data_IF_735743000000
#
_entry.id   IF_735743000000
#
_cell.length_a   1.000
_cell.length_b   1.000
_cell.length_c   1.000
_cell.angle_alpha   90.00
_cell.angle_beta   90.00
_cell.angle_gamma   90.00
#
_symmetry.space_group_name_H-M   'P 1'
#
loop_
_entity.id
_entity.type
_entity.pdbx_description
1 polymer ?
#
# COMPACT_ATOMS: atom_id res chain seq x y z
N UNK A 1 14.86 -18.36 16.61
CA UNK A 1 14.43 -19.13 14.76
C UNK A 1 15.18 -18.68 13.71
N UNK A 2 15.30 -19.51 13.06
CA UNK A 2 16.55 -18.99 12.00
C UNK A 2 15.31 -18.81 10.54
N UNK A 3 16.09 -17.98 10.26
CA UNK A 3 15.13 -17.29 9.20
C UNK A 3 16.04 -17.78 7.64
N UNK A 4 14.75 -18.27 7.13
CA UNK A 4 15.34 -19.32 5.74
C UNK A 4 14.88 -18.37 4.36
N UNK A 5 15.31 -18.89 3.19
CA UNK A 5 14.83 -17.80 2.03
C UNK A 5 14.70 -19.05 0.89
N UNK A 6 14.05 -19.03 0.09
CA UNK A 6 14.22 -19.89 -1.32
C UNK A 6 14.01 -18.72 -2.47
N UNK A 7 14.75 -18.80 -3.62
CA UNK A 7 14.93 -18.19 -4.88
C UNK A 7 14.86 -19.26 -5.95
N UNK A 8 14.11 -19.11 -6.67
CA UNK A 8 13.86 -19.81 -7.44
C UNK A 8 13.89 -18.64 -8.75
N UNK A 9 15.02 -18.88 -9.74
CA UNK A 9 14.75 -18.47 -11.19
C UNK A 9 14.66 -19.69 -12.27
N UNK A 10 13.57 -19.41 -13.22
CA UNK A 10 13.13 -19.70 -14.63
C UNK A 10 13.02 -21.00 -14.03
N UNK A 11 12.24 -21.53 -13.15
CA UNK A 11 11.59 -22.46 -12.49
C UNK A 11 13.08 -23.59 -11.74
N UNK A 12 14.20 -23.14 -11.65
CA UNK A 12 15.11 -23.63 -11.02
C UNK A 12 15.13 -22.94 -10.06
N UNK A 13 15.59 -24.34 -8.63
CA UNK A 13 15.92 -23.83 -7.31
C UNK A 13 17.28 -22.91 -7.14
N UNK A 14 17.44 -22.18 -7.33
CA UNK A 14 18.75 -21.57 -6.67
C UNK A 14 19.70 -21.09 -5.76
N UNK A 15 18.27 -21.41 -4.80
CA UNK A 15 18.79 -21.15 -3.17
C UNK A 15 19.85 -21.59 -2.61
N UNK A 16 20.48 -23.18 -2.89
CA UNK A 16 21.83 -23.75 -2.48
C UNK A 16 23.22 -23.15 -3.13
N UNK A 17 22.62 -22.32 -4.65
CA UNK A 17 24.23 -21.95 -4.82
C UNK A 17 24.12 -20.30 -4.51
N UNK A 18 23.52 -19.26 -3.75
CA UNK A 18 23.45 -18.22 -3.43
C UNK A 18 23.65 -18.18 -2.20
N UNK A 19 23.53 -18.81 -1.29
CA UNK A 19 23.16 -19.12 0.15
C UNK A 19 24.14 -18.60 1.07
N UNK A 20 25.17 -19.07 0.46
CA UNK A 20 26.82 -18.53 1.01
C UNK A 20 27.49 -17.28 0.67
N UNK A 21 26.79 -16.83 -0.42
CA UNK A 21 27.09 -15.50 -1.36
C UNK A 21 26.24 -14.42 -1.32
N UNK A 22 24.93 -14.90 -0.32
CA UNK A 22 23.83 -13.89 -0.29
C UNK A 22 24.32 -12.59 0.26
N UNK A 23 24.53 -11.30 0.07
CA UNK A 23 24.39 -10.37 1.08
C UNK A 23 23.22 -9.48 1.61
N UNK A 24 22.27 -9.49 0.29
CA UNK A 24 21.12 -8.65 0.77
C UNK A 24 20.01 -9.36 -0.33
N UNK A 25 18.81 -9.87 0.28
CA UNK A 25 17.60 -10.17 -0.32
C UNK A 25 16.92 -9.13 0.20
N UNK A 26 16.28 -8.11 -0.87
CA UNK A 26 15.23 -7.08 -0.21
C UNK A 26 13.42 -7.60 -1.00
N UNK A 27 12.95 -7.21 -1.04
CA UNK A 27 11.68 -7.12 -1.24
C UNK A 27 10.63 -5.87 -1.26
N UNK A 28 9.78 -5.29 -1.90
CA UNK A 28 9.22 -4.08 -1.47
C UNK A 28 7.77 -4.01 -2.23
N UNK A 29 6.46 -4.61 -1.34
CA UNK A 29 5.34 -4.38 -1.73
C UNK A 29 4.82 -2.89 -1.57
N UNK A 30 3.95 -2.60 -2.69
CA UNK A 30 3.36 -1.34 -2.97
C UNK A 30 2.24 -1.50 -3.14
N UNK A 31 1.43 -0.55 -2.81
CA UNK A 31 -0.10 -0.50 -3.37
C UNK A 31 -0.54 -0.21 -4.53
N UNK A 32 -1.46 -0.28 -5.22
CA UNK A 32 -1.88 -0.08 -6.18
C UNK A 32 -1.36 -0.59 -7.38
N UNK A 33 -1.37 0.73 -8.18
CA UNK A 33 -0.41 0.23 -9.88
C UNK A 33 1.04 0.68 -9.74
N UNK A 34 1.67 0.63 -8.70
CA UNK A 34 3.30 0.80 -8.62
C UNK A 34 3.61 -0.40 -8.56
N UNK A 35 4.76 -1.03 -8.67
CA UNK A 35 5.15 -2.57 -8.89
C UNK A 35 5.66 -2.94 -8.24
N UNK A 36 5.45 -3.78 -7.10
CA UNK A 36 6.31 -4.57 -6.37
C UNK A 36 7.82 -4.68 -6.93
N UNK A 37 8.93 -4.50 -6.27
CA UNK A 37 10.33 -4.86 -6.43
C UNK A 37 11.18 -5.75 -5.50
N UNK A 38 12.13 -6.18 -6.03
CA UNK A 38 12.72 -6.67 -5.31
C UNK A 38 14.57 -6.68 -5.98
N UNK A 39 15.29 -6.80 -5.03
CA UNK A 39 16.88 -6.50 -5.18
C UNK A 39 17.13 -7.93 -4.13
N UNK A 40 18.19 -8.50 -5.41
CA UNK A 40 19.28 -9.15 -4.70
C UNK A 40 20.85 -9.24 -5.44
N UNK A 41 21.25 -9.21 -4.22
CA UNK A 41 23.01 -8.22 -4.24
C UNK A 41 23.85 -9.98 -3.82
N UNK A 42 24.49 -10.28 -4.37
CA UNK A 42 25.16 -11.36 -4.64
C UNK A 42 27.18 -11.17 -4.51
N UNK A 43 27.44 -11.95 -3.63
CA UNK A 43 28.93 -11.65 -3.33
C UNK A 43 29.62 -12.33 -4.58
N UNK A 44 30.19 -11.90 -5.84
CA UNK A 44 31.14 -12.70 -7.02
C UNK A 44 32.49 -13.02 -6.62
N UNK A 45 33.03 -12.69 -5.92
CA UNK A 45 34.07 -12.76 -5.01
C UNK A 45 35.43 -13.75 -5.76
N UNK A 46 34.64 -14.61 -6.98
CA UNK A 46 35.39 -15.50 -7.61
C UNK A 46 35.20 -15.44 -9.18
N UNK A 47 34.07 -14.29 -9.54
CA UNK A 47 33.55 -14.55 -10.83
C UNK A 47 32.64 -15.77 -11.18
N UNK A 48 32.19 -16.54 -10.20
CA UNK A 48 31.74 -17.56 -10.97
C UNK A 48 29.99 -17.51 -10.77
N UNK A 49 29.81 -16.69 -10.58
CA UNK A 49 28.62 -16.60 -10.92
C UNK A 49 27.72 -16.28 -12.09
N UNK A 50 26.72 -16.92 -12.51
CA UNK A 50 26.10 -16.45 -14.04
C UNK A 50 25.09 -15.33 -13.96
N UNK A 51 25.41 -14.62 -14.70
CA UNK A 51 24.55 -13.32 -14.64
C UNK A 51 23.10 -13.93 -15.15
N UNK A 52 21.76 -13.69 -14.40
CA UNK A 52 20.87 -14.07 -15.40
C UNK A 52 20.50 -13.19 -16.43
N UNK A 53 19.26 -13.83 -17.35
CA UNK A 53 18.90 -12.65 -18.43
C UNK A 53 17.89 -11.94 -17.72
N UNK A 54 17.78 -10.93 -18.68
CA UNK A 54 16.80 -9.90 -18.65
C UNK A 54 15.77 -10.06 -18.96
N UNK A 55 14.52 -10.44 -18.20
CA UNK A 55 13.37 -10.78 -18.51
C UNK A 55 12.92 -12.36 -17.97
N UNK A 56 14.40 -12.81 -17.16
CA UNK A 56 14.38 -14.23 -16.68
C UNK A 56 12.88 -13.87 -15.58
N UNK A 57 12.45 -14.94 -14.83
CA UNK A 57 11.43 -14.77 -13.82
C UNK A 57 12.25 -14.99 -12.69
N UNK A 58 11.85 -14.70 -11.45
CA UNK A 58 12.22 -14.86 -10.14
C UNK A 58 11.20 -14.96 -8.80
N UNK A 59 11.04 -16.15 -8.40
CA UNK A 59 9.96 -16.32 -6.98
C UNK A 59 11.21 -16.11 -5.93
N UNK A 60 10.56 -15.45 -5.38
CA UNK A 60 10.73 -15.44 -4.06
C UNK A 60 10.15 -16.26 -2.72
N UNK A 61 10.59 -17.10 -1.88
CA UNK A 61 9.86 -17.11 -1.01
C UNK A 61 10.58 -17.23 0.38
N UNK A 62 10.42 -16.42 1.71
CA UNK A 62 10.89 -16.34 2.94
C UNK A 62 9.77 -16.95 4.13
N UNK A 63 11.00 -17.31 5.17
CA UNK A 63 10.10 -17.70 6.25
C UNK A 63 10.77 -18.20 7.47
N UNK A 64 10.44 -19.25 8.49
CA UNK A 64 11.48 -19.23 9.36
C UNK A 64 11.63 -21.08 9.63
N UNK A 65 12.64 -21.54 9.24
CA UNK A 65 12.97 -22.80 10.32
C UNK A 65 12.27 -23.45 11.07
N UNK A 66 11.07 -24.55 10.51
CA UNK A 66 10.03 -25.12 11.30
C UNK A 66 8.40 -24.79 11.26
N UNK A 67 8.73 -23.67 10.36
CA UNK A 67 7.25 -22.83 10.13
C UNK A 67 6.85 -22.88 8.85
N UNK A 68 8.01 -23.02 8.08
CA UNK A 68 7.69 -22.96 6.58
C UNK A 68 7.83 -22.07 5.63
N UNK A 69 8.28 -21.82 4.69
CA UNK A 69 8.19 -20.93 3.54
C UNK A 69 7.02 -20.34 3.00
N UNK A 70 6.84 -19.27 2.84
CA UNK A 70 5.15 -18.23 2.07
C UNK A 70 6.33 -17.33 1.08
N UNK A 71 5.35 -17.70 -0.07
CA UNK A 71 5.86 -16.83 -1.53
C UNK A 71 5.55 -15.34 -1.34
N UNK A 72 6.57 -14.68 -1.18
CA UNK A 72 6.32 -13.16 -1.72
C UNK A 72 5.79 -12.77 -2.24
N UNK A 73 6.36 -13.18 -3.53
CA UNK A 73 6.38 -12.34 -4.99
C UNK A 73 7.24 -13.32 -5.99
N UNK A 74 6.35 -12.98 -7.53
CA UNK A 74 7.41 -13.60 -8.80
C UNK A 74 7.65 -12.03 -9.29
N UNK A 75 8.71 -11.83 -9.80
CA UNK A 75 9.41 -11.16 -10.60
C UNK A 75 9.74 -11.23 -11.56
N UNK A 76 10.26 -10.17 -12.70
CA UNK A 76 10.97 -10.42 -13.83
C UNK A 76 11.98 -9.20 -13.80
N UNK A 77 13.30 -10.02 -14.12
CA UNK A 77 14.84 -9.15 -14.00
C UNK A 77 14.53 -8.27 -14.97
N UNK A 78 14.81 -6.96 -14.47
CA UNK A 78 14.89 -6.00 -15.12
C UNK A 78 16.36 -5.18 -15.91
N UNK A 79 16.98 -5.39 -14.44
CA UNK A 79 18.69 -4.63 -14.49
C UNK A 79 19.50 -5.39 -14.00
N UNK A 80 20.47 -5.73 -14.11
CA UNK A 80 21.86 -6.35 -13.60
C UNK A 80 22.72 -5.77 -13.44
N UNK A 81 23.64 -5.19 -12.52
CA UNK A 81 25.09 -4.72 -12.62
C UNK A 81 25.78 -5.33 -11.77
N UNK A 82 26.85 -5.51 -12.68
CA UNK A 82 28.55 -5.57 -11.94
C UNK A 82 29.16 -4.65 -11.16
N UNK A 83 29.61 -4.64 -10.15
CA UNK A 83 30.51 -3.68 -8.93
C UNK A 83 31.45 -4.10 -8.51
N UNK A 84 32.72 -3.53 -8.51
CA UNK A 84 33.43 -4.30 -7.73
C UNK A 84 35.04 -2.74 -7.50
N UNK A 85 36.02 -3.04 -6.59
CA UNK A 85 36.07 -4.25 -5.76
C UNK A 85 35.27 -4.00 -4.61
N UNK A 86 34.98 -4.78 -3.50
CA UNK A 86 34.65 -6.30 -3.73
C UNK A 86 33.98 -6.25 -4.80
N UNK A 87 33.75 -7.77 -5.48
CA UNK A 87 32.90 -7.63 -6.94
C UNK A 87 31.02 -8.21 -6.21
N UNK A 88 30.39 -7.60 -6.65
CA UNK A 88 28.99 -7.92 -6.30
C UNK A 88 28.03 -7.54 -7.75
N UNK A 89 27.59 -9.01 -7.76
CA UNK A 89 26.12 -8.51 -8.58
C UNK A 89 24.94 -8.03 -7.73
N UNK A 90 24.41 -7.33 -8.17
CA UNK A 90 23.11 -6.99 -7.89
C UNK A 90 22.30 -7.05 -9.31
N UNK A 91 21.10 -7.55 -9.02
CA UNK A 91 20.20 -8.28 -9.81
C UNK A 91 18.39 -7.24 -8.81
N UNK A 92 17.99 -6.71 -10.04
CA UNK A 92 16.54 -5.68 -9.51
C UNK A 92 15.73 -6.58 -10.70
N UNK A 93 14.13 -6.18 -10.09
CA UNK A 93 12.90 -6.60 -11.24
C UNK A 93 12.01 -6.00 -10.34
N UNK A 94 11.02 -6.41 -11.12
CA UNK A 94 9.81 -5.64 -10.86
C UNK A 94 8.46 -6.57 -11.25
N UNK A 95 7.47 -6.87 -10.69
CA UNK A 95 6.14 -7.80 -10.51
C UNK A 95 6.15 -8.34 -11.94
N UNK A 96 6.07 -9.67 -12.07
CA UNK A 96 5.82 -9.52 -13.59
C UNK A 96 4.65 -9.17 -14.58
N UNK A 97 3.29 -8.98 -13.67
CA UNK A 97 1.96 -8.68 -14.15
C UNK A 97 2.45 -7.01 -15.07
N UNK A 98 3.25 -6.64 -14.62
CA UNK A 98 3.65 -4.79 -14.88
C UNK A 98 4.38 -5.13 -16.55
N UNK A 99 4.19 -6.63 -17.16
CA UNK A 99 5.28 -6.16 -18.52
C UNK A 99 3.97 -6.81 -18.80
N UNK A 100 3.78 -6.27 -19.96
CA UNK A 100 2.78 -6.42 -21.57
C UNK A 100 1.50 -4.98 -21.42
N UNK A 101 0.71 -4.94 -22.38
CA UNK A 101 0.09 -4.18 -23.63
C UNK A 101 -0.46 -3.13 -22.59
N UNK A 102 -1.18 -3.32 -21.20
CA UNK A 102 -1.34 -2.38 -20.55
C UNK A 102 -1.06 -0.58 -20.04
N UNK A 103 0.60 -0.78 -20.82
CA UNK A 103 1.27 0.48 -21.30
C UNK A 103 1.18 1.26 -22.44
N UNK A 104 0.53 0.57 -23.12
CA UNK A 104 0.14 1.23 -24.67
C UNK A 104 -0.77 2.09 -24.51
N UNK A 105 0.05 3.17 -24.94
CA UNK A 105 -1.27 4.48 -25.71
C UNK A 105 -2.33 4.08 -26.21
N UNK A 106 -3.51 4.55 -26.04
CA UNK A 106 -4.54 4.07 -26.87
C UNK A 106 -5.86 5.08 -26.76
N UNK A 107 -6.78 5.39 -27.74
CA UNK A 107 -7.86 6.58 -27.63
C UNK A 107 -9.19 5.26 -27.45
N UNK A 108 -10.02 5.42 -26.77
CA UNK A 108 -11.42 5.28 -26.81
C UNK A 108 -12.37 5.87 -25.38
N UNK A 109 -13.55 5.22 -25.25
CA UNK A 109 -14.55 6.05 -24.09
C UNK A 109 -15.75 5.01 -23.95
N UNK A 110 -15.53 5.46 -22.67
CA UNK A 110 -17.07 4.34 -22.07
C UNK A 110 -18.37 5.67 -21.95
N UNK A 111 -19.64 4.97 -22.24
CA UNK A 111 -20.87 5.80 -21.37
C UNK A 111 -21.55 5.44 -20.70
N UNK A 112 -22.00 6.03 -19.65
CA UNK A 112 -23.02 5.17 -19.23
C UNK A 112 -22.98 3.79 -18.26
N UNK A 113 -22.02 3.27 -17.88
CA UNK A 113 -21.36 1.87 -17.97
C UNK A 113 -21.05 1.71 -16.25
N UNK A 114 -21.07 0.48 -15.78
CA UNK A 114 -20.50 0.52 -14.27
C UNK A 114 -19.01 0.90 -14.50
N UNK A 115 -18.60 1.01 -13.51
CA UNK A 115 -16.95 0.97 -13.21
C UNK A 115 -15.99 -0.53 -13.14
N UNK A 116 -16.90 -1.50 -13.17
CA UNK A 116 -16.89 -2.61 -12.93
C UNK A 116 -16.97 -3.52 -14.32
N UNK A 117 -17.57 -2.96 -15.47
CA UNK A 117 -17.72 -3.48 -17.18
C UNK A 117 -16.35 -2.86 -17.21
N UNK A 118 -15.71 -1.16 -16.99
CA UNK A 118 -14.89 -0.83 -17.68
C UNK A 118 -13.32 -1.29 -17.31
N UNK A 119 -14.16 -1.76 -16.08
CA UNK A 119 -12.25 -2.83 -15.40
C UNK A 119 -12.65 -3.93 -15.97
N UNK A 120 -13.59 -4.41 -16.49
CA UNK A 120 -13.64 -5.63 -17.54
C UNK A 120 -12.94 -5.85 -18.60
N UNK A 121 -13.66 -4.63 -19.27
CA UNK A 121 -12.75 -4.69 -20.97
C UNK A 121 -11.39 -4.00 -20.90
N UNK A 122 -11.33 -3.64 -20.08
CA UNK A 122 -9.45 -3.15 -19.94
C UNK A 122 -8.88 -4.62 -19.91
N UNK A 123 -9.66 -5.43 -18.55
CA UNK A 123 -9.07 -7.00 -18.20
C UNK A 123 -8.70 -7.67 -19.53
N UNK A 124 -9.73 -7.94 -20.73
CA UNK A 124 -10.38 -8.61 -21.32
C UNK A 124 -9.13 -8.19 -22.17
N UNK A 125 -8.83 -6.94 -23.07
CA UNK A 125 -7.97 -6.59 -23.97
C UNK A 125 -6.81 -6.99 -23.77
N UNK A 126 -6.46 -6.86 -22.14
CA UNK A 126 -4.51 -7.11 -21.84
C UNK A 126 -4.39 -8.85 -21.46
N UNK A 127 -5.79 -9.52 -21.86
CA UNK A 127 -5.32 -11.00 -21.07
C UNK A 127 -5.51 -11.17 -19.91
N UNK A 128 -6.43 -10.75 -19.00
CA UNK A 128 -6.33 -10.52 -17.48
C UNK A 128 -7.80 -10.80 -17.05
N UNK A 129 -8.24 -11.59 -15.87
CA UNK A 129 -9.55 -11.51 -14.89
C UNK A 129 -9.40 -10.47 -14.53
N UNK A 130 -10.86 -9.76 -14.06
CA UNK A 130 -11.37 -9.01 -13.69
C UNK A 130 -12.15 -9.03 -12.14
N UNK A 131 -11.83 -8.41 -11.18
CA UNK A 131 -12.32 -8.14 -9.99
C UNK A 131 -12.42 -6.58 -9.49
N UNK A 132 -13.99 -6.46 -9.33
CA UNK A 132 -14.10 -4.96 -9.10
C UNK A 132 -15.68 -5.20 -8.55
N UNK A 133 -16.07 -4.98 -7.33
CA UNK A 133 -17.31 -5.33 -6.43
C UNK A 133 -18.09 -3.94 -6.60
N UNK A 134 -17.21 -2.87 -7.20
CA UNK A 134 -18.03 -1.51 -6.97
C UNK A 134 -19.17 -1.32 -8.44
N UNK A 135 -19.85 -1.39 -8.01
CA UNK A 135 -21.37 -1.52 -9.19
C UNK A 135 -21.90 0.36 -9.70
N UNK A 136 -20.85 1.31 -9.49
CA UNK A 136 -21.60 2.48 -9.51
C UNK A 136 -21.01 2.97 -10.94
N UNK A 137 -22.28 3.91 -11.49
CA UNK A 137 -22.14 3.84 -12.99
C UNK A 137 -21.21 4.98 -13.06
N UNK A 138 -20.59 5.04 -14.33
CA UNK A 138 -19.30 6.22 -14.81
C UNK A 138 -20.47 6.98 -15.86
N UNK A 139 -20.69 8.01 -16.08
CA UNK A 139 -21.73 8.97 -17.05
C UNK A 139 -20.75 8.88 -17.85
N UNK A 140 -19.52 9.30 -18.12
CA UNK A 140 -18.42 9.42 -18.75
C UNK A 140 -17.22 8.97 -19.22
N UNK A 141 -16.56 8.86 -19.78
CA UNK A 141 -14.76 8.54 -19.25
C UNK A 141 -13.97 8.13 -20.32
N UNK A 142 -13.51 9.35 -20.91
CA UNK A 142 -12.57 9.31 -22.62
C UNK A 142 -11.46 8.88 -21.80
N UNK A 143 -10.69 8.16 -22.80
CA UNK A 143 -9.08 7.48 -22.48
C UNK A 143 -8.79 8.05 -24.04
N UNK A 144 -7.70 9.06 -23.92
CA UNK A 144 -6.82 10.28 -24.77
C UNK A 144 -5.69 10.07 -24.77
N UNK A 145 -4.98 9.47 -25.50
CA UNK A 145 -3.13 9.13 -25.69
C UNK A 145 -3.36 8.71 -24.41
N UNK A 146 -3.68 7.84 -23.75
CA UNK A 146 -3.71 7.43 -22.24
C UNK A 146 -3.68 6.15 -22.43
N UNK A 147 -2.68 5.41 -21.33
CA UNK A 147 -2.11 3.88 -21.33
C UNK A 147 -3.12 3.56 -20.56
N UNK A 148 -4.07 2.01 -20.79
CA UNK A 148 -4.74 1.64 -19.66
C UNK A 148 -4.43 1.30 -18.18
N UNK A 149 -2.79 1.71 -18.16
CA UNK A 149 -2.57 1.33 -16.70
C UNK A 149 -3.26 2.49 -15.96
N UNK A 150 -2.38 3.91 -17.04
CA UNK A 150 -3.11 5.68 -16.05
C UNK A 150 -4.52 5.75 -16.22
N UNK A 151 -5.36 5.34 -17.13
CA UNK A 151 -7.04 5.31 -16.92
C UNK A 151 -7.19 4.55 -16.00
N UNK A 152 -7.08 3.15 -15.32
CA UNK A 152 -7.36 2.73 -14.23
C UNK A 152 -7.25 3.19 -13.01
N UNK A 153 -6.24 3.92 -12.84
CA UNK A 153 -5.02 4.32 -11.79
C UNK A 153 -6.18 5.51 -11.53
N UNK A 154 -6.52 6.43 -12.43
CA UNK A 154 -7.06 7.81 -12.50
C UNK A 154 -8.24 7.52 -11.67
N UNK A 155 -9.15 6.25 -13.00
CA UNK A 155 -10.78 6.20 -12.19
C UNK A 155 -10.70 5.49 -10.30
N UNK A 156 -10.19 4.45 -10.40
CA UNK A 156 -9.77 3.96 -9.18
C UNK A 156 -9.26 5.05 -8.16
N UNK A 157 -8.27 6.32 -8.18
CA UNK A 157 -8.61 7.18 -6.93
C UNK A 157 -9.43 8.19 -7.30
N UNK A 158 -10.38 8.41 -8.79
CA UNK A 158 -11.50 9.53 -8.48
C UNK A 158 -12.82 8.48 -7.88
N UNK A 159 -13.20 7.15 -7.91
CA UNK A 159 -13.89 6.22 -6.86
C UNK A 159 -13.20 6.00 -5.62
N UNK A 160 -12.33 6.09 -4.97
CA UNK A 160 -11.73 5.87 -3.94
C UNK A 160 -11.12 4.34 -3.69
N UNK A 161 -10.62 3.82 -4.94
CA UNK A 161 -10.45 2.58 -5.46
C UNK A 161 -8.91 2.35 -5.63
N UNK A 162 -8.33 1.32 -4.92
CA UNK A 162 -6.97 0.92 -5.22
C UNK A 162 -7.26 -0.10 -6.72
N UNK A 163 -6.42 -0.14 -7.71
CA UNK A 163 -5.83 -0.55 -8.81
C UNK A 163 -4.94 -1.75 -8.70
N UNK A 164 -4.78 -2.85 -8.79
CA UNK A 164 -3.37 -3.55 -9.08
C UNK A 164 -4.11 -4.93 -9.74
N UNK A 165 -2.52 -5.08 -11.25
CA UNK A 165 -2.34 -6.35 -11.28
C UNK A 165 -2.20 -6.78 -10.86
N UNK A 166 -2.28 -8.12 -9.91
CA UNK A 166 -1.71 -9.66 -9.68
C UNK A 166 -1.92 -10.67 -10.00
N UNK A 167 -1.12 -12.15 -9.94
CA UNK A 167 -1.67 -12.90 -10.37
C UNK A 167 -2.67 -13.22 -12.26
N UNK A 168 -2.30 -12.01 -13.32
CA UNK A 168 -2.77 -12.42 -14.24
C UNK A 168 -4.52 -12.01 -13.51
N UNK A 169 -4.48 -10.79 -12.87
CA UNK A 169 -6.02 -10.31 -12.42
C UNK A 169 -5.74 -9.03 -12.36
N UNK A 170 -6.68 -8.05 -13.09
CA UNK A 170 -6.60 -6.31 -12.64
C UNK A 170 -8.00 -6.41 -10.97
N UNK A 171 -7.24 -6.22 -10.40
CA UNK A 171 -8.37 -5.74 -9.32
C UNK A 171 -8.60 -4.38 -9.03
N UNK A 172 -9.77 -3.84 -8.84
CA UNK A 172 -9.92 -2.53 -8.80
C UNK A 172 -11.30 -2.37 -7.28
N UNK A 173 -10.53 -2.32 -5.99
CA UNK A 173 -11.09 -2.96 -4.66
C UNK A 173 -11.21 -1.37 -4.20
N UNK A 174 -12.05 -0.97 -3.20
CA UNK A 174 -12.61 -0.41 -2.35
C UNK A 174 -11.33 -0.03 -1.33
N UNK A 175 -10.79 1.09 -1.04
CA UNK A 175 -9.20 1.57 -0.37
C UNK A 175 -9.86 0.83 0.99
N UNK A 176 -9.21 0.42 1.86
CA UNK A 176 -9.98 0.47 3.55
C UNK A 176 -10.83 -0.30 3.42
N UNK A 177 -11.22 -1.45 2.25
CA UNK A 177 -12.77 -2.16 2.12
C UNK A 177 -12.74 -3.39 3.81
N UNK A 178 -11.55 -3.60 3.83
CA UNK A 178 -11.01 -4.59 4.61
C UNK A 178 -11.50 -5.86 4.24
N UNK A 179 -11.71 -5.59 2.47
CA UNK A 179 -11.81 -7.02 2.16
C UNK A 179 -11.17 -7.89 0.96
N UNK A 180 -10.54 -9.02 0.84
CA UNK A 180 -9.69 -9.46 0.07
C UNK A 180 -10.36 -9.49 -1.79
N UNK A 181 -9.87 -9.48 -2.71
CA UNK A 181 -10.78 -9.45 -3.53
C UNK A 181 -11.78 -10.70 -4.18
N UNK A 182 -12.01 -11.94 -3.74
CA UNK A 182 -12.76 -12.69 -3.00
C UNK A 182 -13.81 -12.23 -1.81
N UNK A 183 -13.85 -11.14 -1.58
CA UNK A 183 -15.11 -10.50 -0.65
C UNK A 183 -14.62 -10.87 0.19
N UNK A 184 -14.32 -11.79 0.97
CA UNK A 184 -13.54 -12.63 2.15
C UNK A 184 -13.40 -11.47 2.90
N UNK A 185 -13.83 -11.21 4.15
CA UNK A 185 -13.08 -9.64 4.97
C UNK A 185 -11.77 -10.07 5.39
N UNK A 186 -10.89 -9.27 5.60
CA UNK A 186 -9.31 -9.33 5.62
C UNK A 186 -8.89 -9.14 7.55
N UNK A 187 -8.48 -9.87 7.80
CA UNK A 187 -8.40 -10.20 9.06
C UNK A 187 -7.54 -8.96 9.77
N UNK A 188 -7.66 -8.18 10.63
CA UNK A 188 -7.14 -6.42 11.17
C UNK A 188 -5.57 -7.86 11.99
N UNK A 189 -4.51 -7.34 11.67
CA UNK A 189 -3.13 -7.52 12.35
C UNK A 189 -2.68 -6.46 13.37
N UNK A 190 -3.32 -7.04 14.95
CA UNK A 190 -2.61 -6.08 16.12
C UNK A 190 -1.23 -6.36 15.94
N UNK A 191 -0.17 -5.43 16.39
CA UNK A 191 0.96 -4.74 16.54
C UNK A 191 1.30 -4.74 17.81
N UNK A 192 2.15 -5.38 18.96
CA UNK A 192 1.93 -5.03 20.55
C UNK A 192 3.61 -4.38 20.01
N UNK A 193 3.68 -3.48 21.41
CA UNK A 193 5.03 -2.60 21.43
C UNK A 193 6.15 -3.56 22.03
N UNK A 194 6.39 -4.88 22.31
CA UNK A 194 7.32 -5.89 22.11
C UNK A 194 7.75 -6.35 20.83
N UNK A 195 6.54 -6.37 20.05
CA UNK A 195 6.82 -7.34 18.71
C UNK A 195 7.47 -6.23 17.80
N UNK A 196 7.56 -4.84 18.22
CA UNK A 196 8.30 -3.77 17.22
C UNK A 196 9.45 -2.97 17.97
N UNK A 197 10.52 -3.39 17.00
CA UNK A 197 12.13 -3.21 17.22
C UNK A 197 12.22 -1.87 16.99
N UNK A 198 11.54 -0.85 16.38
CA UNK A 198 11.69 0.72 16.10
C UNK A 198 10.43 0.88 15.24
N UNK A 199 10.33 1.94 15.51
CA UNK A 199 9.10 3.06 15.28
C UNK A 199 9.39 4.16 15.12
N UNK A 200 8.25 4.96 14.26
CA UNK A 200 8.54 6.35 14.04
C UNK A 200 6.99 6.49 13.98
N UNK A 201 6.51 7.70 14.43
CA UNK A 201 5.42 8.04 14.27
C UNK A 201 5.21 9.94 14.01
N UNK A 202 4.65 10.21 12.96
CA UNK A 202 4.66 11.50 12.60
C UNK A 202 3.44 11.99 12.16
N UNK A 203 2.79 12.96 13.23
CA UNK A 203 1.65 13.45 13.01
C UNK A 203 1.27 14.99 12.75
N UNK A 204 0.76 15.69 11.71
CA UNK A 204 0.54 16.59 10.41
C UNK A 204 -1.07 16.82 10.39
N UNK A 205 -1.57 18.06 10.69
CA UNK A 205 -2.45 18.89 10.78
C UNK A 205 -2.43 19.11 9.18
N UNK A 206 -1.51 19.71 8.32
CA UNK A 206 -0.99 20.77 7.30
C UNK A 206 -2.65 20.05 6.11
N UNK A 207 -2.55 18.81 6.16
CA UNK A 207 -3.36 18.19 5.35
C UNK A 207 -4.97 17.74 5.29
N UNK A 208 -5.36 18.34 6.73
CA UNK A 208 -6.54 18.10 7.49
C UNK A 208 -7.37 19.50 6.52
N UNK A 209 -8.55 19.22 6.33
CA UNK A 209 -9.55 20.12 5.89
C UNK A 209 -11.09 19.79 6.38
N UNK A 210 -11.49 21.38 7.26
CA UNK A 210 -12.68 21.04 7.79
C UNK A 210 -14.05 20.66 6.59
N UNK A 211 -13.70 20.64 5.50
CA UNK A 211 -14.59 20.27 4.45
C UNK A 211 -14.11 20.09 2.94
N UNK A 212 -14.67 19.33 2.08
CA UNK A 212 -14.47 19.11 0.53
C UNK A 212 -16.08 19.82 -0.16
N UNK A 213 -15.61 20.77 -0.66
CA UNK A 213 -16.91 20.78 -1.77
C UNK A 213 -16.71 20.39 -3.26
N UNK A 214 -17.62 19.53 -3.79
CA UNK A 214 -17.43 18.81 -5.07
C UNK A 214 -18.71 19.98 -5.90
N UNK A 215 -18.36 20.97 -6.89
CA UNK A 215 -19.56 20.82 -7.70
C UNK A 215 -20.66 20.45 -8.70
N UNK A 216 -21.37 19.88 -9.15
CA UNK A 216 -21.90 19.15 -10.51
C UNK A 216 -22.86 20.04 -10.86
N UNK A 217 -23.14 19.40 -12.36
CA UNK A 217 -24.55 20.14 -13.29
C UNK A 217 -25.86 19.01 -12.79
N UNK A 218 -26.66 19.79 -11.92
CA UNK A 218 -28.18 19.36 -11.94
C UNK A 218 -28.60 19.72 -13.60
N UNK A 219 -28.69 18.38 -14.91
CA UNK A 219 -29.15 18.26 -15.74
C UNK A 219 -30.63 19.04 -15.81
N UNK A 220 -31.49 18.92 -14.75
CA UNK A 220 -32.84 19.20 -14.70
C UNK A 220 -33.47 20.63 -14.79
N UNK A 221 -31.99 21.32 -13.99
CA UNK A 221 -32.50 22.88 -13.69
C UNK A 221 -31.65 23.35 -14.47
N UNK A 222 -30.27 22.79 -15.45
CA UNK A 222 -29.09 23.50 -15.46
C UNK A 222 -28.58 24.25 -14.61
N UNK A 223 -28.55 24.21 -13.51
CA UNK A 223 -27.80 25.35 -12.84
C UNK A 223 -26.60 24.38 -11.91
N UNK A 224 -25.30 24.90 -11.74
CA UNK A 224 -24.14 24.46 -10.87
C UNK A 224 -24.37 24.25 -9.28
N UNK A 225 -24.79 23.15 -9.01
CA UNK A 225 -24.80 22.78 -7.55
C UNK A 225 -23.65 22.28 -6.78
N UNK A 226 -23.54 22.66 -5.66
CA UNK A 226 -22.24 22.16 -4.83
C UNK A 226 -23.01 21.09 -3.61
N UNK A 227 -22.35 20.24 -3.52
CA UNK A 227 -22.07 19.29 -2.50
C UNK A 227 -21.15 19.79 -1.66
N UNK A 228 -21.22 19.33 -0.13
CA UNK A 228 -20.32 20.15 0.81
C UNK A 228 -20.28 19.07 1.48
N UNK A 229 -19.25 18.48 2.16
CA UNK A 229 -18.79 17.00 2.52
C UNK A 229 -17.94 17.57 3.99
N UNK A 230 -18.37 17.51 5.10
CA UNK A 230 -17.82 17.89 6.68
C UNK A 230 -16.80 17.00 6.71
N UNK A 231 -15.71 17.39 7.23
CA UNK A 231 -14.61 15.95 7.98
C UNK A 231 -15.00 16.15 9.62
N UNK A 232 -16.43 15.20 9.84
CA UNK A 232 -15.89 14.98 11.06
C UNK A 232 -15.01 14.87 12.28
N UNK A 233 -13.45 14.47 11.45
CA UNK A 233 -12.72 14.86 12.58
C UNK A 233 -11.63 15.84 12.41
N UNK A 234 -12.07 16.70 12.28
CA UNK A 234 -10.90 18.20 11.71
C UNK A 234 -11.39 18.90 13.23
N UNK A 235 -9.98 18.84 13.41
CA UNK A 235 -9.95 19.89 15.17
C UNK A 235 -11.01 21.09 14.84
N UNK A 236 -11.64 21.65 16.07
CA UNK A 236 -12.14 22.83 16.07
C UNK A 236 -11.68 24.28 16.38
N UNK A 237 -12.03 25.11 15.17
CA UNK A 237 -11.13 26.08 15.17
C UNK A 237 -10.30 26.06 13.46
N UNK A 238 -10.27 24.95 13.14
CA UNK A 238 -9.15 25.10 11.96
C UNK A 238 -9.94 24.79 10.39
N UNK A 239 -9.46 24.59 9.73
CA UNK A 239 -8.93 25.35 8.30
C UNK A 239 -9.82 25.52 7.33
N UNK A 240 -9.06 25.56 5.77
CA UNK A 240 -9.63 25.91 4.49
C UNK A 240 -10.94 24.76 4.56
N UNK A 241 -11.44 24.89 3.53
CA UNK A 241 -12.68 23.91 2.79
C UNK A 241 -11.64 23.85 1.47
N UNK A 242 -11.55 22.56 0.91
CA UNK A 242 -10.98 22.16 -0.26
C UNK A 242 -12.23 22.18 -1.26
N UNK A 243 -12.22 22.85 -2.48
CA UNK A 243 -13.06 23.32 -3.55
C UNK A 243 -12.38 21.98 -4.69
N UNK A 244 -13.21 21.29 -4.73
CA UNK A 244 -12.70 20.63 -6.13
C UNK A 244 -12.72 21.59 -7.52
N UNK A 245 -11.95 21.44 -8.66
CA UNK A 245 -11.51 21.97 -9.32
C UNK A 245 -13.20 21.24 -10.41
N UNK A 246 -12.85 20.31 -10.72
CA UNK A 246 -13.98 19.40 -12.08
C UNK A 246 -15.35 19.48 -11.19
N UNK A 247 -15.98 19.65 -12.08
CA UNK A 247 -17.31 20.10 -12.21
C UNK A 247 -17.99 18.41 -12.85
N UNK A 248 -18.46 17.86 -12.20
CA UNK A 248 -19.27 16.42 -12.34
C UNK A 248 -20.36 16.66 -12.42
N UNK A 249 -20.33 15.42 -13.30
CA UNK A 249 -21.51 14.95 -14.17
C UNK A 249 -23.29 15.02 -13.66
N UNK A 250 -23.20 14.81 -12.07
CA UNK A 250 -24.18 14.85 -11.36
C UNK A 250 -23.94 14.51 -9.80
N UNK A 251 -25.14 14.79 -9.09
CA UNK A 251 -24.91 14.90 -7.56
C UNK A 251 -23.90 13.87 -7.02
N UNK A 252 -24.26 11.95 -7.46
CA UNK A 252 -23.91 11.11 -7.09
C UNK A 252 -22.27 11.19 -7.27
N UNK A 253 -21.82 11.41 -8.80
CA UNK A 253 -20.28 11.42 -8.75
C UNK A 253 -19.76 12.41 -7.91
N UNK A 254 -20.17 13.85 -7.88
CA UNK A 254 -19.59 15.07 -6.66
C UNK A 254 -19.60 14.10 -5.83
N UNK A 255 -20.68 13.66 -5.19
CA UNK A 255 -20.56 13.09 -3.48
C UNK A 255 -19.70 12.30 -3.72
N UNK A 256 -19.05 10.82 -4.54
CA UNK A 256 -18.68 10.06 -4.48
C UNK A 256 -16.93 10.95 -4.58
N UNK A 257 -16.28 11.69 -5.28
CA UNK A 257 -15.36 12.70 -5.63
C UNK A 257 -15.13 13.07 -4.31
N UNK A 258 -15.67 13.62 -3.39
CA UNK A 258 -15.76 14.56 -2.54
C UNK A 258 -15.35 13.61 -1.05
N UNK A 259 -15.54 12.25 -0.89
CA UNK A 259 -15.53 11.12 0.03
C UNK A 259 -14.35 10.82 -0.79
N UNK A 260 -14.31 10.83 -1.66
CA UNK A 260 -12.54 10.18 -2.10
C UNK A 260 -11.49 11.04 -1.39
N UNK A 261 -11.15 12.71 -1.96
CA UNK A 261 -10.58 13.14 -1.84
C UNK A 261 -10.77 13.55 -0.01
N UNK A 262 -11.82 13.58 0.52
CA UNK A 262 -11.57 13.74 1.99
C UNK A 262 -10.55 12.66 2.84
N UNK A 263 -11.09 11.12 2.51
CA UNK A 263 -10.63 10.44 2.91
C UNK A 263 -9.20 10.16 2.50
N UNK A 264 -8.43 11.08 0.80
CA UNK A 264 -6.78 11.14 0.82
C UNK A 264 -6.35 12.24 1.89
N UNK A 265 -7.48 13.70 2.21
CA UNK A 265 -6.63 13.98 3.11
C UNK A 265 -6.65 13.40 4.40
N UNK A 266 -7.10 12.96 4.91
CA UNK A 266 -7.41 12.41 5.94
C UNK A 266 -5.90 11.57 6.31
N UNK A 267 -5.89 10.27 5.61
CA UNK A 267 -4.80 9.51 4.99
C UNK A 267 -3.20 10.61 5.43
N UNK A 268 -3.39 11.60 5.36
CA UNK A 268 -2.18 12.21 4.94
C UNK A 268 -1.93 13.12 6.64
N UNK A 269 -2.62 12.68 7.45
CA UNK A 269 -2.82 13.47 9.02
C UNK A 269 -1.92 12.70 9.67
N UNK A 270 -1.14 11.42 9.10
CA UNK A 270 0.04 10.26 10.02
C UNK A 270 0.33 10.02 9.16
N UNK A 271 1.85 9.83 9.10
CA UNK A 271 2.89 8.72 8.47
C UNK A 271 3.89 7.68 10.08
N UNK A 272 3.57 6.63 9.50
CA UNK A 272 4.05 5.98 10.54
C UNK A 272 5.03 5.04 9.60
N UNK A 273 6.16 4.30 10.41
CA UNK A 273 7.16 3.69 9.53
C UNK A 273 7.37 2.83 11.63
N UNK A 274 7.31 1.61 11.24
CA UNK A 274 7.68 0.02 11.60
C UNK A 274 8.49 -0.62 11.55
N UNK A 275 9.53 -0.86 12.28
CA UNK A 275 10.67 -2.09 11.66
C UNK A 275 10.54 -3.04 12.78
N UNK A 276 10.57 -4.71 12.29
CA UNK A 276 9.87 -5.42 13.35
C UNK A 276 11.03 -6.86 12.69
N UNK A 277 10.82 -8.24 13.68
CA UNK A 277 11.59 -9.51 13.07
C UNK A 277 10.80 -9.58 12.26
N UNK A 278 11.52 -10.30 11.05
CA UNK A 278 10.63 -10.86 9.99
C UNK A 278 9.48 -11.48 10.03
N UNK A 279 8.34 -11.25 9.14
CA UNK A 279 6.77 -11.65 9.18
C UNK A 279 6.29 -11.47 8.11
N UNK A 280 5.07 -12.33 7.35
CA UNK A 280 4.82 -12.83 6.00
C UNK A 280 3.30 -12.22 5.79
N UNK A 281 2.38 -12.60 7.49
CA UNK A 281 1.12 -11.69 7.16
C UNK A 281 0.68 -10.07 7.08
N UNK A 282 1.80 -9.36 6.95
CA UNK A 282 1.88 -7.86 6.25
C UNK A 282 2.01 -7.72 4.77
N UNK A 283 1.16 -6.87 3.90
CA UNK A 283 1.09 -6.70 2.34
C UNK A 283 0.82 -5.33 2.80
N UNK A 284 0.43 -4.28 1.66
CA UNK A 284 0.22 -2.99 1.22
C UNK A 284 -1.36 -3.28 1.32
N UNK A 285 -2.12 -2.01 1.55
CA UNK A 285 -3.53 -2.02 1.86
C UNK A 285 -4.10 -2.40 2.81
N UNK A 286 -3.57 -2.94 3.90
CA UNK A 286 -3.92 -3.69 4.90
C UNK A 286 -4.51 -3.05 5.67
N UNK A 287 -5.19 -3.55 7.04
CA UNK A 287 -5.62 -2.05 8.09
C UNK A 287 -4.50 -2.92 9.01
N UNK A 288 -4.01 -2.32 9.73
CA UNK A 288 -3.49 -2.96 11.00
C UNK A 288 -3.32 -1.70 12.30
N UNK A 289 -3.53 -2.53 13.57
CA UNK A 289 -3.77 -1.90 15.09
C UNK A 289 -2.83 -1.65 15.63
N UNK A 290 -1.73 -0.76 16.04
CA UNK A 290 -0.84 -0.59 16.93
C UNK A 290 -1.44 -0.22 18.49
N UNK A 291 -1.10 -1.36 19.41
CA UNK A 291 -1.07 -1.45 20.54
C UNK A 291 0.01 -1.30 21.59
N UNK A 292 -0.32 -0.63 22.84
CA UNK A 292 1.00 -0.45 23.47
C UNK A 292 2.20 0.58 23.46
N UNK A 293 1.97 1.27 22.78
CA UNK A 293 3.35 2.35 22.05
C UNK A 293 2.42 3.38 23.25
N UNK A 294 1.23 4.11 22.92
CA UNK A 294 1.41 6.03 23.75
C UNK A 294 -0.12 5.90 23.39
N UNK A 295 -1.16 6.55 24.46
CA UNK A 295 -2.22 6.83 24.40
C UNK A 295 -2.35 8.24 23.33
N UNK A 296 -3.14 7.95 22.77
CA UNK A 296 -3.21 8.61 21.23
C UNK A 296 -2.42 8.29 20.15
N UNK A 297 -1.38 7.53 20.13
CA UNK A 297 -0.40 6.89 19.15
C UNK A 297 -1.80 5.63 18.79
N UNK A 298 -2.05 4.96 19.72
CA UNK A 298 -2.57 3.60 19.23
C UNK A 298 -3.56 3.81 18.73
N UNK A 299 -4.13 2.46 18.17
CA UNK A 299 -4.98 2.34 16.88
C UNK A 299 -4.71 2.08 15.88
N UNK A 300 -5.53 2.01 14.89
CA UNK A 300 -5.96 1.82 13.48
C UNK A 300 -5.22 2.65 12.57
N UNK A 301 -4.15 1.57 11.92
CA UNK A 301 -3.44 2.60 10.65
C UNK A 301 -3.75 1.78 9.07
N UNK A 302 -3.53 2.14 7.96
CA UNK A 302 -3.43 1.37 6.41
C UNK A 302 -2.47 1.49 6.34
N UNK A 303 -1.48 0.35 6.12
CA UNK A 303 -0.07 -0.16 5.55
C UNK A 303 -0.07 0.16 4.08
N UNK A 304 0.61 1.12 3.73
CA UNK A 304 1.33 1.83 2.56
C UNK A 304 2.58 0.50 1.49
N UNK A 305 3.46 0.55 2.15
CA UNK A 305 4.37 -0.47 1.67
C UNK A 305 4.63 -0.88 2.88
N UNK A 306 5.42 -2.55 2.56
CA UNK A 306 5.76 -3.72 3.50
C UNK A 306 7.43 -3.65 2.29
N UNK A 307 8.65 -3.59 3.47
CA UNK A 307 9.97 -3.79 2.96
C UNK A 307 10.36 -5.11 3.65
N UNK A 308 10.11 -6.36 3.17
CA UNK A 308 11.27 -7.45 3.77
C UNK A 308 12.65 -7.12 2.92
N UNK A 309 13.69 -7.24 4.34
CA UNK A 309 14.97 -7.56 4.27
C UNK A 309 15.64 -8.42 4.80
N UNK A 310 16.12 -9.47 3.62
CA UNK A 310 16.88 -10.46 4.48
C UNK A 310 18.71 -10.91 4.36
N UNK A 311 19.56 -10.76 5.23
CA UNK A 311 20.45 -10.72 4.90
C UNK A 311 21.54 -11.62 5.58
N UNK A 312 22.66 -12.26 5.80
CA UNK A 312 23.49 -13.03 6.87
C UNK A 312 23.06 -12.81 8.22
N UNK A 313 22.86 -11.47 8.58
CA UNK A 313 22.36 -11.21 9.82
C UNK A 313 20.66 -11.47 10.59
N UNK A 314 19.83 -11.89 9.71
CA UNK A 314 18.49 -12.13 9.91
C UNK A 314 17.90 -11.49 8.78
N UNK A 315 16.37 -11.46 9.45
CA UNK A 315 15.75 -11.28 8.32
C UNK A 315 14.38 -9.85 9.59
N UNK A 316 14.21 -8.84 8.59
CA UNK A 316 13.76 -7.65 9.19
C UNK A 316 12.65 -7.49 8.20
N UNK A 317 11.27 -6.90 8.74
CA UNK A 317 9.84 -6.51 8.42
C UNK A 317 9.93 -4.76 8.89
N UNK A 318 10.45 -4.35 7.61
CA UNK A 318 9.70 -2.76 7.53
C UNK A 318 8.02 -2.51 7.55
N UNK A 319 7.33 -1.81 7.73
CA UNK A 319 6.03 -1.14 7.98
C UNK A 319 5.57 0.16 7.24
N UNK A 320 5.50 0.77 6.23
CA UNK A 320 5.04 2.08 6.32
C UNK A 320 3.56 2.50 6.25
N UNK A 321 2.67 2.94 6.85
CA UNK A 321 1.80 3.16 7.09
C UNK A 321 1.38 4.73 6.98
N UNK A 322 -0.27 4.80 6.89
CA UNK A 322 -0.88 6.32 6.87
C UNK A 322 -2.19 6.16 8.13
N UNK A 323 -2.62 7.70 8.27
CA UNK A 323 -3.67 7.41 9.48
C UNK A 323 -5.00 6.57 8.94
N UNK A 324 -4.86 6.25 7.94
CA UNK A 324 -6.42 5.90 7.13
C UNK A 324 -7.49 6.76 6.93
N UNK A 325 -8.67 6.36 6.68
CA UNK A 325 -9.42 7.38 5.97
C UNK A 325 -10.18 7.95 6.98
N UNK A 326 -10.32 7.74 8.37
CA UNK A 326 -10.45 8.33 9.50
C UNK A 326 -9.79 9.57 9.77
N UNK A 327 -8.31 9.62 9.50
CA UNK A 327 -7.59 10.30 9.74
C UNK A 327 -6.94 10.04 11.61
N UNK A 328 -5.80 11.06 11.73
CA UNK A 328 -5.67 11.27 13.01
C UNK A 328 -5.29 12.45 13.45
N UNK A 329 -6.20 13.12 12.79
CA UNK A 329 -6.00 15.20 13.19
C UNK A 329 -6.52 15.66 14.82
N UNK A 330 -7.18 14.62 15.00
CA UNK A 330 -7.50 14.80 16.84
C UNK A 330 -6.75 13.56 17.46
N UNK A 331 -6.17 13.20 17.42
CA UNK A 331 -4.67 11.82 18.05
C UNK A 331 -4.32 13.24 19.23
N UNK A 332 -4.93 13.00 20.48
CA UNK A 332 -4.00 13.22 21.67
C UNK A 332 -3.70 12.08 22.49
N UNK A 333 -2.51 12.81 23.14
CA UNK A 333 -2.64 11.69 24.66
C UNK A 333 -3.40 11.74 25.20
N UNK A 334 -4.29 11.11 26.10
CA UNK A 334 -3.93 11.51 27.59
C UNK A 334 -3.46 11.76 28.26
N UNK A 335 -3.68 12.93 29.47
CA UNK A 335 -2.58 13.16 30.71
C UNK A 335 -2.94 11.43 31.78
N UNK A 336 -1.55 11.06 31.97
CA UNK A 336 -1.61 10.10 33.12
C UNK A 336 -1.83 11.26 34.11
N UNK A 337 -3.00 10.98 34.73
CA UNK A 337 -3.46 11.28 36.03
C UNK A 337 -1.86 10.81 37.27
N UNK A 338 -1.23 11.93 37.64
CA UNK A 338 -0.35 11.05 38.65
C UNK A 338 -0.54 10.69 40.04
N UNK A 339 -0.86 9.40 39.96
CA UNK A 339 -1.49 9.15 41.71
C UNK A 339 -0.20 9.74 42.34
N UNK A 340 -0.93 10.44 43.16
CA UNK A 340 -0.57 11.00 44.44
C UNK A 340 0.62 10.26 45.30
N UNK A 341 2.19 10.38 45.52
CA UNK A 341 2.56 9.77 46.26
C UNK A 341 2.30 9.63 47.37
N UNK A 342 1.90 8.30 47.78
CA UNK A 342 1.78 7.93 48.92
C UNK A 342 3.06 7.85 49.93
N UNK A 343 3.02 9.26 50.25
CA UNK A 343 4.46 9.07 51.23
C UNK A 343 4.01 8.18 52.73
N UNK A 344 5.02 7.10 53.06
CA UNK A 344 4.80 5.78 54.03
C UNK A 344 5.93 6.73 55.08
N UNK A 345 4.96 7.22 55.71
CA UNK A 345 5.65 7.60 57.07
C UNK A 345 6.41 6.61 57.91
N UNK A 346 7.56 6.61 57.80
CA UNK A 346 8.68 6.23 58.89
C UNK A 346 8.40 5.25 59.89
N UNK A 347 7.92 5.20 61.31
CA UNK A 347 7.49 4.93 62.47
C UNK A 347 8.69 5.59 62.88
N UNK A 348 8.84 6.21 63.90
CA UNK A 348 9.38 6.64 64.83
C UNK A 348 9.62 5.62 65.90
N UNK A 349 11.13 4.83 65.91
CA UNK A 349 11.61 3.70 66.52
C UNK A 349 12.15 4.05 67.99
N UNK A 350 10.65 3.58 68.85
CA UNK A 350 10.76 4.49 70.42
C UNK A 350 11.68 2.99 70.94
#
# INVERSE_FOLDING_TARGET
MKPIFRVIADKADITARINDRLLLLRTLDKPGMESDEFELRIDDRDGAVVLPERGASVEIQIGYDGRGLTRIGIYTVDEVELSGPPDTIVIRGKASSMRGSGKTIRDGGWEGVTLARIVADIAARNGWQSECPVQTVVPRVDQICESDFNLITRLARQYGCTAKVAADKLLVLPREGGERASGAPLTTVTLTRPEITRFQFRFSDRATQKAVKAAYQDKKTGKLEVVELANAEAPAGLPPVHTDRHIHPNKSAAEQAAKARLAAFNRSTAGVRLEMPGRTDLFAERTIVVAGIKSGIDGSYLVESVEQVFTQSGWSTTVECNAGKKGKAKAAGKKKQKKPLQVVAIGKAS
#
